data_IF_447601315533
#
_entry.id   IF_447601315533
#
_cell.length_a   1.000
_cell.length_b   1.000
_cell.length_c   1.000
_cell.angle_alpha   90.00
_cell.angle_beta   90.00
_cell.angle_gamma   90.00
#
_symmetry.space_group_name_H-M   'P 1'
#
loop_
_entity.id
_entity.type
_entity.pdbx_description
1 polymer ?
#
# COMPACT_ATOMS: atom_id res chain seq x y z
N UNK A 1 28.09 9.99 -12.79
CA UNK A 1 27.32 9.85 -12.50
C UNK A 1 26.62 9.35 -12.96
N UNK A 2 26.41 8.75 -12.80
CA UNK A 2 26.13 8.14 -12.88
C UNK A 2 25.32 8.17 -12.60
N UNK A 3 25.29 8.30 -13.29
CA UNK A 3 23.53 8.33 -13.05
C UNK A 3 23.08 7.69 -12.17
N UNK A 4 22.10 8.22 -12.17
CA UNK A 4 22.15 7.15 -10.42
C UNK A 4 21.56 6.27 -11.33
N UNK A 5 21.45 5.04 -9.96
CA UNK A 5 21.19 3.82 -10.94
C UNK A 5 19.38 4.03 -10.32
N UNK A 6 18.75 5.78 -9.71
CA UNK A 6 17.55 5.80 -9.85
C UNK A 6 16.61 5.75 -11.47
N UNK A 7 15.86 5.04 -11.09
CA UNK A 7 14.93 4.85 -12.54
C UNK A 7 13.93 5.70 -12.49
N UNK A 8 12.46 5.49 -13.59
CA UNK A 8 11.28 6.36 -13.22
C UNK A 8 10.43 5.21 -12.61
N UNK A 9 10.52 3.99 -12.08
CA UNK A 9 10.43 3.32 -11.16
C UNK A 9 9.87 3.78 -9.97
N UNK A 10 11.22 3.59 -9.71
CA UNK A 10 11.72 4.14 -8.74
C UNK A 10 11.47 5.36 -7.92
N UNK A 11 11.29 6.38 -9.14
CA UNK A 11 10.83 7.97 -8.49
C UNK A 11 9.25 7.85 -8.28
N UNK A 12 8.63 6.78 -8.73
CA UNK A 12 7.16 6.98 -8.96
C UNK A 12 7.00 6.00 -7.24
N UNK A 13 7.93 4.96 -6.73
CA UNK A 13 8.01 4.73 -5.31
C UNK A 13 7.73 5.87 -4.25
N UNK A 14 8.71 6.68 -4.74
CA UNK A 14 9.30 7.96 -4.09
C UNK A 14 7.71 8.70 -3.58
N UNK A 15 7.58 9.04 -4.65
CA UNK A 15 6.38 10.20 -5.06
C UNK A 15 5.00 9.47 -4.48
N UNK A 16 5.29 7.86 -4.73
CA UNK A 16 3.88 7.63 -4.44
C UNK A 16 3.72 7.64 -2.57
N UNK A 17 4.69 7.07 -2.53
CA UNK A 17 5.46 7.42 -0.41
C UNK A 17 5.12 9.24 0.23
N UNK A 18 5.20 9.96 -0.78
CA UNK A 18 5.22 11.74 -0.71
C UNK A 18 3.94 11.55 -0.30
N UNK A 19 2.95 11.38 0.78
CA UNK A 19 1.45 11.68 1.09
C UNK A 19 1.20 10.87 2.70
N UNK A 20 0.63 12.06 3.65
CA UNK A 20 0.67 11.42 4.96
C UNK A 20 -0.36 10.42 4.89
N UNK A 21 -1.46 10.49 4.07
CA UNK A 21 -2.95 9.26 4.18
C UNK A 21 -2.21 7.82 3.45
N UNK A 22 -1.21 8.08 2.48
CA UNK A 22 -0.63 7.01 1.63
C UNK A 22 0.34 6.29 3.05
N UNK A 23 0.94 6.93 3.31
CA UNK A 23 1.86 6.44 4.33
C UNK A 23 1.29 5.45 5.74
N UNK A 24 0.12 6.34 5.99
CA UNK A 24 -0.42 5.73 7.27
C UNK A 24 -1.08 4.40 6.54
N UNK A 25 -1.66 4.66 5.53
CA UNK A 25 -2.69 2.95 4.75
C UNK A 25 -1.66 2.15 5.20
N UNK A 26 -0.50 2.37 4.37
CA UNK A 26 0.84 1.32 4.28
C UNK A 26 0.88 0.73 5.52
N UNK A 27 1.14 1.85 6.66
CA UNK A 27 1.55 1.29 8.19
C UNK A 27 0.68 0.32 8.69
N UNK A 28 -0.55 0.11 8.39
CA UNK A 28 -1.96 0.12 8.95
C UNK A 28 -1.72 -1.86 7.94
N UNK A 29 -1.87 -1.56 6.89
CA UNK A 29 -1.24 -2.69 5.88
C UNK A 29 -0.51 -3.56 6.40
N UNK A 30 0.47 -3.10 6.88
CA UNK A 30 1.56 -3.69 7.78
C UNK A 30 1.21 -5.17 9.11
N UNK A 31 0.42 -3.93 9.72
CA UNK A 31 0.08 -5.22 10.57
C UNK A 31 -1.60 -4.81 10.93
N UNK A 32 -2.33 -5.65 9.97
CA UNK A 32 -3.68 -5.37 9.75
C UNK A 32 -4.46 -5.96 11.22
N UNK A 33 -4.18 -6.78 12.14
CA UNK A 33 -4.47 -7.34 13.01
C UNK A 33 -4.42 -6.23 14.07
N UNK A 34 -3.51 -5.26 14.09
CA UNK A 34 -3.21 -3.99 15.34
C UNK A 34 -3.99 -2.87 15.00
N UNK A 35 -4.58 -2.97 13.55
CA UNK A 35 -4.84 -1.68 12.78
C UNK A 35 -6.08 -1.73 12.45
N UNK A 36 -7.08 -2.82 12.48
CA UNK A 36 -8.61 -3.28 12.06
C UNK A 36 -9.11 -4.33 12.69
N UNK A 37 -10.42 -3.75 13.04
CA UNK A 37 -11.55 -4.96 13.74
C UNK A 37 -11.47 -6.54 12.73
N UNK A 38 -11.85 -7.66 12.91
CA UNK A 38 -11.71 -8.49 12.23
C UNK A 38 -13.44 -8.37 11.24
N UNK A 39 -12.96 -8.76 10.22
CA UNK A 39 -13.36 -8.92 8.72
C UNK A 39 -14.50 -10.09 8.91
N UNK A 40 -15.43 -9.67 8.13
CA UNK A 40 -16.81 -10.51 8.39
C UNK A 40 -16.44 -11.61 7.32
N UNK A 41 -15.60 -10.97 6.02
CA UNK A 41 -15.94 -11.99 4.65
C UNK A 41 -14.62 -12.86 4.67
N UNK A 42 -13.74 -12.64 5.44
CA UNK A 42 -12.13 -13.56 5.45
C UNK A 42 -11.14 -12.47 6.23
N UNK A 43 -10.53 -13.46 6.73
CA UNK A 43 -9.28 -13.40 7.41
C UNK A 43 -8.05 -12.47 7.08
N UNK A 44 -7.45 -11.65 7.02
CA UNK A 44 -6.18 -10.87 6.62
C UNK A 44 -5.51 -11.22 6.13
N UNK A 45 -5.47 -12.66 5.93
CA UNK A 45 -4.15 -13.41 4.93
C UNK A 45 -4.67 -13.00 3.54
N UNK A 46 -5.73 -12.58 3.40
CA UNK A 46 -5.88 -11.84 1.59
C UNK A 46 -6.03 -10.58 1.86
N UNK A 47 -6.07 -9.69 3.01
CA UNK A 47 -5.56 -8.39 2.63
C UNK A 47 -6.54 -7.60 3.65
N UNK A 48 -7.20 -6.39 3.65
CA UNK A 48 -8.42 -5.91 4.19
C UNK A 48 -8.77 -4.93 3.33
N UNK A 49 -10.44 -5.32 3.22
CA UNK A 49 -11.37 -4.86 2.60
C UNK A 49 -10.87 -3.17 2.58
N UNK A 50 -11.31 -2.63 1.66
CA UNK A 50 -11.62 -1.56 1.26
C UNK A 50 -12.67 -0.91 1.47
N UNK A 51 -13.54 -1.32 2.34
CA UNK A 51 -14.87 -0.39 3.14
C UNK A 51 -14.01 -0.11 4.97
N UNK A 52 -13.05 -0.76 4.99
CA UNK A 52 -12.49 -0.53 6.58
C UNK A 52 -11.10 -0.13 6.00
N UNK A 53 -10.51 0.50 4.77
CA UNK A 53 -9.38 1.30 5.06
C UNK A 53 -10.14 2.52 4.91
N UNK A 54 -11.75 2.66 4.16
CA UNK A 54 -12.15 3.68 4.10
C UNK A 54 -12.55 4.33 5.16
N UNK A 55 -13.23 3.47 6.33
CA UNK A 55 -13.58 3.36 7.35
C UNK A 55 -12.42 4.47 8.51
N UNK A 56 -11.56 3.76 8.70
CA UNK A 56 -10.66 4.06 9.07
C UNK A 56 -9.44 5.46 8.79
N UNK A 57 -9.31 5.73 7.80
CA UNK A 57 -9.09 7.11 6.71
C UNK A 57 -10.13 8.24 6.95
N UNK A 58 -11.42 7.55 7.40
CA UNK A 58 -12.30 8.87 7.43
C UNK A 58 -12.19 9.97 6.44
N UNK A 59 -12.30 8.99 4.58
CA UNK A 59 -12.42 9.65 3.28
C UNK A 59 -13.49 9.09 2.47
N UNK A 60 -13.49 9.90 1.52
CA UNK A 60 -14.49 9.33 0.14
C UNK A 60 -13.84 8.26 -0.14
N UNK A 61 -14.59 6.96 -0.47
CA UNK A 61 -14.24 6.01 -1.54
C UNK A 61 -13.27 6.31 -2.73
N UNK A 62 -13.56 7.91 -3.28
CA UNK A 62 -12.96 7.86 -4.15
C UNK A 62 -11.73 8.11 -4.09
N UNK A 63 -11.65 9.39 -3.00
CA UNK A 63 -10.12 9.35 -2.64
C UNK A 63 -9.56 7.92 -1.93
N UNK A 64 -9.76 6.99 -1.41
CA UNK A 64 -8.93 6.31 -0.78
C UNK A 64 -8.71 5.29 -2.27
N UNK A 65 -9.59 5.53 -2.90
CA UNK A 65 -9.29 4.41 -4.15
C UNK A 65 -8.18 4.76 -5.24
N UNK A 66 -8.02 6.45 -4.80
CA UNK A 66 -7.25 7.13 -5.83
C UNK A 66 -6.03 6.62 -5.49
N UNK A 67 -5.46 6.86 -3.88
CA UNK A 67 -4.75 6.09 -3.18
C UNK A 67 -4.56 5.27 -3.11
N UNK A 68 -5.11 4.29 -3.06
CA UNK A 68 -4.68 3.03 -3.42
C UNK A 68 -4.34 2.16 -4.34
N UNK A 69 -5.12 3.01 -5.77
CA UNK A 69 -4.60 2.66 -7.10
C UNK A 69 -3.17 3.45 -7.34
N UNK A 70 -3.07 4.67 -6.60
CA UNK A 70 -1.25 5.32 -6.53
C UNK A 70 -0.70 4.02 -6.07
N UNK A 71 -1.03 3.59 -4.91
CA UNK A 71 0.37 2.79 -4.27
C UNK A 71 0.01 1.35 -4.60
N UNK A 72 -0.43 1.16 -5.64
CA UNK A 72 -0.68 -0.46 -6.38
C UNK A 72 -0.08 -0.31 -7.68
N UNK A 73 0.13 0.97 -8.41
CA UNK A 73 0.85 1.48 -9.63
C UNK A 73 2.26 1.19 -9.24
N UNK A 74 2.53 1.67 -8.07
CA UNK A 74 4.48 1.81 -7.41
C UNK A 74 4.49 0.41 -7.60
N UNK A 75 3.44 -0.36 -7.27
CA UNK A 75 3.95 -2.08 -6.49
C UNK A 75 3.97 -1.91 -4.78
N UNK A 76 3.63 -1.06 -4.43
CA UNK A 76 3.65 -0.87 -3.29
C UNK A 76 2.46 -2.25 -2.26
N UNK A 77 1.67 -1.67 -2.68
CA UNK A 77 0.17 -2.78 -2.73
C UNK A 77 -0.23 -4.11 -3.84
N UNK A 78 -0.92 -5.25 -3.11
CA UNK A 78 -1.39 -5.91 -4.36
C UNK A 78 -2.95 -6.00 -3.99
N UNK A 79 -3.80 -5.97 -4.91
CA UNK A 79 -5.53 -5.86 -4.59
C UNK A 79 -5.62 -7.77 -5.08
N UNK A 80 -6.56 -8.29 -4.25
CA UNK A 80 -7.42 -9.32 -4.49
C UNK A 80 -8.69 -9.30 -4.49
N UNK A 81 -9.48 -9.63 -5.79
CA UNK A 81 -11.06 -9.65 -5.68
C UNK A 81 -11.69 -10.91 -5.04
N UNK A 82 -12.49 -11.20 -4.65
CA UNK A 82 -13.10 -12.17 -3.30
C UNK A 82 -14.74 -11.77 -3.72
N UNK A 83 -15.12 -12.53 -4.89
CA UNK A 83 -16.56 -12.24 -5.25
C UNK A 83 -17.02 -10.59 -5.51
N UNK A 84 -17.91 -9.78 -4.78
CA UNK A 84 -17.85 -8.85 -4.54
C UNK A 84 -16.72 -7.63 -3.81
N UNK A 85 -16.03 -8.12 -3.34
CA UNK A 85 -15.09 -7.70 -2.38
C UNK A 85 -13.66 -7.65 -2.47
N UNK A 86 -13.02 -6.26 -3.07
CA UNK A 86 -11.60 -6.28 -2.88
C UNK A 86 -10.62 -6.00 -2.09
N UNK A 87 -9.48 -7.21 -1.48
CA UNK A 87 -8.94 -6.24 -0.23
C UNK A 87 -7.39 -6.34 -1.01
N UNK A 88 -6.87 -5.37 -0.27
CA UNK A 88 -5.44 -4.98 -0.24
C UNK A 88 -4.39 -5.16 0.94
N UNK A 89 -3.23 -5.69 0.39
CA UNK A 89 -1.99 -6.42 1.20
C UNK A 89 -1.16 -5.81 0.90
N UNK A 90 -0.41 -5.29 1.92
CA UNK A 90 1.41 -4.70 1.50
C UNK A 90 2.27 -5.89 1.04
N UNK A 91 2.81 -5.26 -0.10
CA UNK A 91 3.87 -5.76 -0.74
C UNK A 91 5.14 -5.91 -0.59
N UNK A 92 5.06 -7.12 0.64
CA UNK A 92 6.45 -7.13 1.55
C UNK A 92 7.58 -6.98 0.12
N UNK A 93 7.68 -7.94 -0.59
CA UNK A 93 9.12 -8.15 -1.07
C UNK A 93 9.62 -6.53 -1.93
N UNK A 94 8.69 -5.60 -2.06
CA UNK A 94 9.04 -4.31 -2.59
C UNK A 94 9.43 -3.52 -1.92
N UNK A 95 9.10 -3.78 -0.02
CA UNK A 95 9.51 -2.94 0.91
C UNK A 95 11.17 -3.70 1.68
N UNK A 96 11.48 -4.68 0.95
CA UNK A 96 12.67 -5.31 1.35
C UNK A 96 13.67 -4.65 0.41
N UNK A 97 13.18 -4.35 -1.50
CA UNK A 97 13.74 -4.35 -2.67
C UNK A 97 14.11 -2.39 -1.96
N UNK A 98 12.97 -2.15 -1.94
CA UNK A 98 13.04 -0.59 -2.00
C UNK A 98 14.17 -0.21 -0.07
N UNK A 99 14.25 -0.87 1.01
CA UNK A 99 15.65 -0.88 1.82
C UNK A 99 16.42 -0.97 1.42
N UNK A 100 16.93 -1.85 0.23
CA UNK A 100 17.86 -2.03 -0.47
C UNK A 100 18.61 -0.69 -1.11
N UNK A 101 17.47 -0.24 -2.08
CA UNK A 101 17.41 1.14 -2.69
C UNK A 101 18.29 2.00 -1.44
N UNK A 102 17.11 2.00 -0.47
CA UNK A 102 17.74 3.32 0.11
C UNK A 102 19.00 3.61 1.31
N UNK A 103 19.46 2.40 0.95
CA UNK A 103 20.90 1.69 1.96
C UNK A 103 22.05 2.06 1.11
N UNK A 104 21.78 2.00 -0.28
CA UNK A 104 22.78 1.50 -1.46
C UNK A 104 22.52 2.30 -2.39
N UNK A 105 21.06 2.95 -2.91
CA UNK A 105 21.81 3.95 -4.12
C UNK A 105 21.47 5.44 -3.48
N UNK A 106 21.08 5.54 -2.44
CA UNK A 106 20.68 6.72 -1.70
C UNK A 106 21.99 7.37 -0.65
#
# INVERSE_FOLDING_TARGET
MYICAMNLKQLEIFKALSNKTRLEILQWLKDPEASFPAQIHAGFEVGVCVGEIQKKAGLTQSTVSEYLSILQRAGLVESTRVGQWTYYKRNEAAFEELGKIIQSDI
#
